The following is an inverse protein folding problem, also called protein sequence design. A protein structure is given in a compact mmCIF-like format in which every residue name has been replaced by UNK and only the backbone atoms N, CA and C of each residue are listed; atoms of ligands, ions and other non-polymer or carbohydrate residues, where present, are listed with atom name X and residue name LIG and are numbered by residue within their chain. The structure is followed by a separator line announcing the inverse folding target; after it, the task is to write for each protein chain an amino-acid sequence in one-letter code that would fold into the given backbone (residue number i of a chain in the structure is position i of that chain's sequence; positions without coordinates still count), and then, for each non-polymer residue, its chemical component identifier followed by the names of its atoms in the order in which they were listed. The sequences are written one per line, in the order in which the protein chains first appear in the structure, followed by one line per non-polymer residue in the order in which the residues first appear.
data_IF_525460331898
#
_entry.id   IF_525460331898
#
_cell.length_a   1.000
_cell.length_b   1.000
_cell.length_c   1.000
_cell.angle_alpha   90.00
_cell.angle_beta   90.00
_cell.angle_gamma   90.00
#
_symmetry.space_group_name_H-M   'P 1'
#
loop_
_entity.id
_entity.type
_entity.pdbx_description
1 polymer ?
#
# COMPACT_ATOMS: atom_id res chain seq x y z
N UNK A 1 1.27 -3.90 -13.88
CA UNK A 1 0.91 -3.74 -11.99
C UNK A 1 0.81 -1.79 -11.73
N UNK A 2 0.22 -1.96 -10.61
CA UNK A 2 0.37 -0.53 -10.15
C UNK A 2 1.10 -0.41 -9.20
N UNK A 3 1.04 1.60 -9.36
CA UNK A 3 2.71 1.90 -8.54
C UNK A 3 2.68 1.53 -7.17
N UNK A 4 3.58 1.33 -6.53
CA UNK A 4 4.03 0.60 -5.11
C UNK A 4 4.58 2.28 -4.74
N UNK A 5 3.98 2.59 -3.48
CA UNK A 5 4.68 3.77 -2.79
C UNK A 5 5.50 3.74 -2.16
N UNK A 6 6.78 4.28 -1.56
CA UNK A 6 7.83 3.72 -0.59
C UNK A 6 8.09 4.94 0.47
N UNK A 7 8.37 4.74 1.40
CA UNK A 7 9.34 5.66 1.90
C UNK A 7 9.93 5.01 3.27
N UNK A 8 11.19 4.73 3.73
CA UNK A 8 11.98 4.18 4.33
C UNK A 8 11.26 2.53 4.88
N UNK A 9 10.86 2.02 6.00
CA UNK A 9 9.94 0.81 6.01
C UNK A 9 8.97 0.46 5.60
N UNK A 10 8.07 1.63 5.04
CA UNK A 10 6.50 1.90 4.53
C UNK A 10 6.42 1.92 3.36
N UNK A 11 5.94 1.08 3.15
CA UNK A 11 4.84 0.83 1.57
C UNK A 11 3.37 0.72 1.69
N UNK A 12 3.10 1.19 0.76
CA UNK A 12 1.61 1.92 0.07
C UNK A 12 1.18 0.96 -1.37
N UNK A 13 0.17 0.36 -1.63
CA UNK A 13 -0.07 -0.87 -2.53
C UNK A 13 -1.28 -0.50 -2.96
N UNK A 14 -2.09 -0.27 -4.06
CA UNK A 14 -3.43 -1.29 -4.33
C UNK A 14 -3.58 -2.46 -4.55
N UNK A 15 -4.23 -3.14 -3.46
CA UNK A 15 -4.40 -4.67 -4.24
C UNK A 15 -5.88 -5.49 -4.31
N UNK A 16 -6.26 -6.16 -5.07
CA UNK A 16 -7.73 -6.75 -5.31
C UNK A 16 -7.33 -7.93 -4.06
N UNK A 17 -7.97 -7.54 -3.40
CA UNK A 17 -8.44 -9.14 -1.99
C UNK A 17 -9.65 -9.45 -2.60
N UNK A 18 -9.74 -10.51 -2.13
CA UNK A 18 -11.34 -11.16 -1.30
C UNK A 18 -11.17 -11.31 0.22
N UNK A 19 -12.40 -10.77 0.69
CA UNK A 19 -12.27 -11.12 1.76
C UNK A 19 -13.95 -11.17 2.28
N UNK A 20 -14.05 -12.41 1.69
CA UNK A 20 -15.86 -13.10 2.02
C UNK A 20 -16.86 -12.72 0.73
N UNK A 21 -16.48 -11.44 0.59
CA UNK A 21 -17.96 -10.68 0.01
C UNK A 21 -17.35 -10.75 -1.76
N UNK A 22 -16.08 -11.35 -2.61
CA UNK A 22 -15.85 -11.22 -3.70
C UNK A 22 -14.18 -10.47 -3.28
N UNK A 23 -13.97 -10.43 -5.12
CA UNK A 23 -12.75 -9.59 -5.17
C UNK A 23 -12.55 -7.95 -5.12
N UNK A 24 -12.27 -7.23 -4.52
CA UNK A 24 -12.15 -6.10 -4.31
C UNK A 24 -10.96 -4.76 -4.60
N UNK A 25 -10.97 -3.92 -5.02
CA UNK A 25 -9.75 -3.53 -4.60
C UNK A 25 -9.64 -2.51 -3.07
N UNK A 26 -8.17 -2.54 -2.83
CA UNK A 26 -8.03 -2.27 -0.95
C UNK A 26 -6.33 -1.49 -1.50
N UNK A 27 -6.66 -0.48 -0.33
CA UNK A 27 -4.68 0.11 -0.37
C UNK A 27 -4.49 -0.72 1.02
N UNK A 28 -3.65 -1.29 0.57
CA UNK A 28 -2.54 -2.10 1.70
C UNK A 28 -1.74 -1.07 2.31
N UNK A 29 -1.52 -0.87 3.37
CA UNK A 29 -0.08 -0.05 4.28
C UNK A 29 0.46 -1.29 4.64
N UNK A 30 1.86 -1.65 4.29
CA UNK A 30 2.93 -2.06 5.31
C UNK A 30 3.57 -1.11 6.13
N UNK A 31 4.58 -2.16 7.34
CA UNK A 31 5.29 -1.23 7.90
C UNK A 31 6.12 -2.61 8.49
N UNK A 32 7.12 -3.04 8.36
CA UNK A 32 7.91 -4.03 9.04
C UNK A 32 7.25 -5.23 8.89
N UNK A 33 6.30 -6.20 10.34
CA UNK A 33 5.79 -6.73 9.69
C UNK A 33 3.98 -6.94 9.83
N UNK A 34 4.15 -5.45 9.96
CA UNK A 34 2.56 -5.32 10.39
C UNK A 34 1.93 -5.02 8.96
N UNK A 35 1.16 -5.22 8.86
CA UNK A 35 -0.52 -4.53 7.28
C UNK A 35 -1.21 -4.30 7.72
N UNK A 36 -2.14 -3.21 6.93
CA UNK A 36 -3.17 -2.96 7.21
C UNK A 36 -3.86 -2.82 6.08
N UNK A 37 -4.74 -3.30 5.33
CA UNK A 37 -5.97 -3.46 4.24
C UNK A 37 -6.92 -2.39 4.93
N UNK A 38 -6.83 -1.39 3.75
CA UNK A 38 -7.91 -0.01 4.16
C UNK A 38 -8.95 0.33 2.85
N UNK A 39 -10.27 0.56 2.84
CA UNK A 39 -10.94 0.57 1.32
C UNK A 39 -10.53 1.77 0.52
N UNK A 40 -9.92 2.58 1.23
CA UNK A 40 -9.47 4.20 0.43
C UNK A 40 -8.13 4.78 0.94
N UNK A 41 -7.66 5.29 -0.35
CA UNK A 41 -6.10 5.93 -0.17
C UNK A 41 -6.45 7.16 1.00
N UNK A 42 -7.37 7.08 0.95
CA UNK A 42 -8.12 8.52 2.48
C UNK A 42 -7.48 7.84 3.65
N UNK A 43 -7.94 6.94 3.74
CA UNK A 43 -7.54 5.59 5.47
C UNK A 43 -6.50 5.45 5.23
N UNK A 44 -5.69 5.22 4.33
CA UNK A 44 -4.56 4.96 4.29
C UNK A 44 -3.38 6.13 4.90
N UNK A 45 -3.83 7.28 4.59
CA UNK A 45 -2.76 8.74 4.67
C UNK A 45 -3.76 9.04 6.24
N UNK A 46 -4.73 8.39 6.86
CA UNK A 46 -5.24 8.80 8.30
C UNK A 46 -4.05 7.82 8.77
N UNK A 47 -3.91 6.44 8.57
CA UNK A 47 -3.06 5.50 9.17
C UNK A 47 -1.46 6.17 9.15
N UNK A 48 -0.95 6.34 8.05
CA UNK A 48 0.00 7.44 7.69
C UNK A 48 0.61 8.93 8.59
N UNK A 49 -0.81 9.44 8.80
CA UNK A 49 -1.08 11.11 9.94
C UNK A 49 -0.23 10.69 11.23
N UNK A 50 -1.07 9.59 11.70
CA UNK A 50 -0.42 8.89 12.82
C UNK A 50 0.35 8.80 13.37
N UNK A 51 1.31 8.31 12.75
CA UNK A 51 2.51 8.17 12.10
C UNK A 51 3.72 9.31 11.78
N UNK A 52 2.99 10.30 11.42
CA UNK A 52 3.55 11.78 11.38
C UNK A 52 3.92 12.04 10.02
N UNK A 53 3.79 10.89 8.83
CA UNK A 53 3.71 10.74 7.35
C UNK A 53 3.13 11.02 6.62
N UNK A 54 3.70 11.56 4.97
CA UNK A 54 2.81 12.43 4.51
C UNK A 54 2.83 11.09 2.91
N UNK A 55 1.24 11.25 2.42
CA UNK A 55 1.51 10.25 1.11
C UNK A 55 2.92 11.26 0.08
N UNK A 56 2.81 12.29 0.39
CA UNK A 56 3.67 12.99 -0.21
C UNK A 56 4.95 12.94 -0.25
N UNK A 57 5.44 12.59 0.65
CA UNK A 57 6.73 11.98 1.21
C UNK A 57 7.38 10.46 0.39
N UNK A 58 6.73 9.52 0.32
CA UNK A 58 6.73 8.82 -0.80
C UNK A 58 7.38 8.72 -2.14
N UNK A 59 8.17 8.07 -2.72
CA UNK A 59 8.43 7.60 -3.70
C UNK A 59 7.50 6.36 -4.24
N UNK A 60 7.28 6.71 -6.33
CA UNK A 60 7.09 5.37 -6.49
C UNK A 60 8.39 4.43 -6.74
N UNK A 61 8.17 3.41 -6.29
CA UNK A 61 8.94 2.49 -6.40
C UNK A 61 8.49 1.51 -7.98
N UNK A 62 9.11 1.65 -9.03
CA UNK A 62 9.06 0.51 -10.16
C UNK A 62 8.66 -0.99 -9.53
N UNK A 63 8.17 -1.51 -9.54
CA UNK A 63 7.91 -3.18 -9.20
C UNK A 63 8.52 -3.32 -10.00
N UNK A 64 10.32 -3.76 -10.38
CA UNK A 64 10.35 -4.73 -11.19
C UNK A 64 9.83 -5.80 -11.65
N UNK A 65 9.01 -5.92 -12.46
CA UNK A 65 9.07 -7.81 -13.04
C UNK A 65 9.23 -8.35 -12.19
N UNK A 66 8.98 -9.61 -11.19
CA UNK A 66 9.50 -10.44 -11.04
C UNK A 66 9.45 -11.05 -12.53
N UNK A 67 10.74 -11.38 -12.49
CA UNK A 67 11.44 -11.79 -13.68
C UNK A 67 10.91 -12.87 -14.34
N UNK A 68 10.38 -12.79 -15.91
CA UNK A 68 10.08 -14.12 -16.58
C UNK A 68 10.91 -15.31 -16.04
N UNK A 69 10.28 -16.23 -15.42
CA UNK A 69 10.50 -17.50 -16.28
C UNK A 69 9.26 -18.48 -16.71
#
# INVERSE_FOLDING_TARGET
MQPVLVHGPWQVETVLLDRGDGYREWVEVRRDDHVWHVPTLTAAQDILSQHGLRLADFTQADTVDDGCE
#
